data_IF_430584670629
#
_entry.id   IF_430584670629
#
_cell.length_a   1.000
_cell.length_b   1.000
_cell.length_c   1.000
_cell.angle_alpha   90.00
_cell.angle_beta   90.00
_cell.angle_gamma   90.00
#
_symmetry.space_group_name_H-M   'P 1'
#
loop_
_entity.id
_entity.type
_entity.pdbx_description
1 polymer ?
#
# COMPACT_ATOMS: atom_id res chain seq x y z
N UNK A 1 -52.73 -50.02 57.84
CA UNK A 1 -53.28 -51.69 57.28
C UNK A 1 -52.34 -51.75 56.07
N UNK A 2 -51.35 -53.04 56.82
CA UNK A 2 -51.35 -53.84 56.07
C UNK A 2 -50.42 -54.10 54.78
N UNK A 3 -49.54 -54.47 53.90
CA UNK A 3 -48.52 -55.77 55.03
C UNK A 3 -47.77 -55.88 53.26
N UNK A 4 -46.32 -55.91 53.79
CA UNK A 4 -45.35 -56.92 53.14
C UNK A 4 -45.74 -57.34 52.05
N UNK A 5 -44.80 -58.22 51.14
CA UNK A 5 -43.73 -59.02 50.97
C UNK A 5 -42.52 -58.69 50.08
N UNK A 6 -41.19 -58.98 50.37
CA UNK A 6 -40.10 -59.61 50.06
C UNK A 6 -40.17 -60.38 48.97
N UNK A 7 -38.79 -60.34 49.09
CA UNK A 7 -38.22 -61.63 47.17
C UNK A 7 -37.10 -61.12 46.91
N UNK A 8 -35.96 -61.84 47.41
CA UNK A 8 -34.16 -61.69 47.18
C UNK A 8 -34.46 -62.48 45.76
N UNK A 9 -33.66 -61.67 45.02
CA UNK A 9 -32.80 -62.58 44.36
C UNK A 9 -31.65 -62.21 43.78
N UNK A 10 -30.30 -61.93 44.28
CA UNK A 10 -28.63 -62.10 43.45
C UNK A 10 -28.62 -62.58 41.86
N UNK A 11 -28.12 -61.95 40.52
CA UNK A 11 -27.66 -62.40 39.87
C UNK A 11 -26.61 -61.24 39.57
N UNK A 12 -25.44 -62.29 39.74
CA UNK A 12 -24.02 -61.44 39.22
C UNK A 12 -24.09 -61.44 37.37
N UNK A 13 -23.65 -60.38 37.02
CA UNK A 13 -23.50 -60.25 35.61
C UNK A 13 -22.02 -59.43 35.56
N UNK A 14 -20.96 -60.17 35.21
CA UNK A 14 -19.70 -59.21 34.94
C UNK A 14 -19.52 -58.69 33.37
N UNK A 15 -19.73 -57.49 33.46
CA UNK A 15 -19.76 -57.19 31.51
C UNK A 15 -18.03 -56.40 31.59
N UNK A 16 -17.38 -57.20 30.89
CA UNK A 16 -16.23 -56.76 30.61
C UNK A 16 -16.03 -55.09 30.17
N UNK A 17 -16.22 -54.19 30.67
CA UNK A 17 -15.67 -53.28 29.82
C UNK A 17 -14.34 -53.41 28.96
N UNK A 18 -14.68 -52.76 27.27
CA UNK A 18 -13.88 -52.94 26.37
C UNK A 18 -13.55 -51.65 26.24
N UNK A 19 -12.30 -51.17 26.82
CA UNK A 19 -11.94 -49.65 26.42
C UNK A 19 -11.96 -49.37 25.01
N UNK A 20 -12.88 -48.74 24.22
CA UNK A 20 -12.10 -48.40 23.04
C UNK A 20 -11.04 -47.15 23.38
N UNK A 21 -9.83 -47.03 23.17
CA UNK A 21 -9.00 -45.63 23.00
C UNK A 21 -9.40 -45.57 21.45
N UNK A 22 -10.10 -44.11 21.44
CA UNK A 22 -10.15 -43.75 20.13
C UNK A 22 -8.71 -42.68 20.03
N UNK A 23 -7.92 -43.18 19.41
CA UNK A 23 -7.07 -42.57 18.86
C UNK A 23 -7.34 -41.04 17.76
N UNK A 24 -7.53 -40.42 18.78
CA UNK A 24 -7.51 -38.60 18.19
C UNK A 24 -6.26 -38.35 17.13
N UNK A 25 -6.72 -39.23 16.16
CA UNK A 25 -6.00 -38.71 14.78
C UNK A 25 -5.70 -37.25 14.59
N UNK A 26 -5.15 -36.49 14.92
CA UNK A 26 -4.65 -34.80 14.64
C UNK A 26 -5.39 -34.73 13.28
N UNK A 27 -6.46 -34.16 12.97
CA UNK A 27 -6.88 -33.68 11.99
C UNK A 27 -5.65 -31.97 11.06
N UNK A 28 -5.19 -33.05 10.73
CA UNK A 28 -3.94 -31.95 9.92
C UNK A 28 -5.28 -30.92 9.07
N UNK A 29 -5.16 -30.17 9.88
CA UNK A 29 -5.93 -28.97 8.61
C UNK A 29 -5.27 -28.71 7.86
N UNK A 30 -5.44 -29.08 6.66
CA UNK A 30 -4.87 -28.55 5.11
C UNK A 30 -5.47 -27.18 4.76
N UNK A 31 -4.53 -26.54 4.94
CA UNK A 31 -4.97 -25.12 4.34
C UNK A 31 -5.54 -25.28 3.22
N UNK A 32 -6.60 -24.92 2.98
CA UNK A 32 -7.94 -24.51 1.79
C UNK A 32 -6.63 -24.60 0.07
N UNK A 33 -7.28 -25.01 -0.73
CA UNK A 33 -6.75 -24.66 -2.04
C UNK A 33 -6.72 -23.21 -2.60
N UNK A 34 -5.82 -22.62 -2.53
CA UNK A 34 -5.60 -21.51 -3.19
C UNK A 34 -6.23 -21.37 -4.72
N UNK A 35 -7.49 -20.56 -5.56
CA UNK A 35 -7.72 -21.22 -6.38
C UNK A 35 -7.14 -19.53 -7.37
N UNK A 36 -7.24 -18.49 -6.46
CA UNK A 36 -7.22 -16.81 -6.61
C UNK A 36 -6.69 -15.70 -5.73
N UNK A 37 -5.67 -15.31 -6.24
CA UNK A 37 -4.57 -14.18 -5.77
C UNK A 37 -5.36 -12.50 -6.02
N UNK A 38 -5.67 -12.05 -5.08
CA UNK A 38 -6.52 -11.02 -5.39
C UNK A 38 -5.83 -10.01 -4.87
N UNK A 39 -5.57 -8.59 -5.45
CA UNK A 39 -4.46 -8.34 -5.14
C UNK A 39 -5.01 -6.53 -5.61
N UNK A 40 -5.04 -5.24 -4.28
CA UNK A 40 -5.72 -4.21 -4.55
C UNK A 40 -4.43 -3.11 -5.03
N UNK A 41 -4.52 -2.21 -5.90
CA UNK A 41 -3.96 -1.24 -6.18
C UNK A 41 -4.89 0.24 -6.38
N UNK A 42 -3.55 0.91 -5.97
CA UNK A 42 -4.46 2.44 -6.03
C UNK A 42 -4.09 2.96 -7.46
N UNK A 43 -5.47 3.57 -7.82
CA UNK A 43 -5.29 3.65 -9.65
C UNK A 43 -4.82 5.20 -9.78
N UNK A 44 -3.68 5.11 -10.46
CA UNK A 44 -3.06 6.62 -10.34
C UNK A 44 -3.33 6.76 -11.89
N UNK A 45 -4.01 6.68 -12.52
CA UNK A 45 -4.35 6.82 -13.99
C UNK A 45 -5.36 7.82 -14.38
N UNK A 46 -5.31 8.18 -15.52
CA UNK A 46 -5.96 9.66 -15.59
C UNK A 46 -7.15 9.42 -16.93
N UNK A 47 -6.67 8.56 -17.50
CA UNK A 47 -7.73 8.08 -18.56
C UNK A 47 -8.19 6.93 -18.10
N UNK A 48 -8.93 5.97 -18.79
CA UNK A 48 -9.75 4.56 -19.15
C UNK A 48 -8.79 2.81 -18.26
N UNK A 49 -7.53 3.58 -18.94
CA UNK A 49 -6.47 2.37 -18.54
C UNK A 49 -6.36 2.37 -17.14
N UNK A 50 -5.95 1.41 -16.68
CA UNK A 50 -5.67 1.19 -15.14
C UNK A 50 -3.90 1.08 -14.76
N UNK A 51 -3.56 1.95 -14.11
CA UNK A 51 -2.00 2.24 -13.87
C UNK A 51 -1.99 2.34 -12.07
N UNK A 52 -0.79 1.49 -11.61
CA UNK A 52 -0.42 1.65 -10.21
C UNK A 52 1.20 2.24 -10.24
N UNK A 53 1.58 2.70 -11.44
CA UNK A 53 2.89 2.91 -11.53
C UNK A 53 4.03 1.46 -10.86
N UNK A 54 5.15 2.14 -11.35
CA UNK A 54 6.20 1.27 -10.16
C UNK A 54 6.18 0.05 -10.93
N UNK A 55 6.68 -1.04 -10.11
CA UNK A 55 6.51 -2.72 -9.97
C UNK A 55 5.02 -3.09 -10.34
N UNK A 56 4.14 -2.32 -10.10
CA UNK A 56 2.73 -2.86 -10.51
C UNK A 56 2.94 -2.76 -12.23
N UNK A 57 2.64 -1.62 -12.84
CA UNK A 57 2.61 -1.85 -13.87
C UNK A 57 3.63 -2.42 -15.04
N UNK A 58 5.07 -2.81 -14.41
CA UNK A 58 5.66 -4.05 -15.00
C UNK A 58 5.15 -5.51 -14.46
N UNK A 59 4.33 -5.86 -13.82
CA UNK A 59 4.04 -7.08 -13.23
C UNK A 59 2.85 -7.81 -13.80
N UNK A 60 1.93 -6.24 -14.29
CA UNK A 60 0.69 -6.47 -15.24
C UNK A 60 1.16 -6.81 -16.65
N UNK A 61 1.86 -5.68 -17.13
CA UNK A 61 2.51 -5.65 -19.17
C UNK A 61 3.14 -6.98 -19.43
N UNK A 62 3.75 -7.56 -18.29
CA UNK A 62 4.68 -8.59 -18.55
C UNK A 62 3.94 -10.14 -18.16
N UNK A 63 2.97 -9.56 -17.35
CA UNK A 63 2.02 -11.02 -16.91
C UNK A 63 3.09 -12.31 -16.04
N UNK A 64 3.92 -11.50 -15.03
CA UNK A 64 4.81 -11.77 -14.50
C UNK A 64 3.77 -12.66 -13.32
N UNK A 65 2.98 -12.56 -12.57
CA UNK A 65 2.00 -13.12 -11.30
C UNK A 65 1.29 -14.17 -11.92
N UNK A 66 0.89 -13.95 -13.21
CA UNK A 66 0.12 -15.07 -13.77
C UNK A 66 0.70 -15.78 -14.42
N UNK A 67 1.91 -15.99 -15.09
CA UNK A 67 2.80 -16.86 -15.26
C UNK A 67 3.75 -17.53 -14.52
N UNK A 68 3.63 -16.77 -13.54
CA UNK A 68 4.28 -17.72 -12.37
C UNK A 68 3.12 -18.54 -11.71
N UNK A 69 2.01 -18.47 -11.83
CA UNK A 69 0.80 -19.08 -10.60
C UNK A 69 0.19 -19.73 -11.38
N UNK A 70 0.70 -20.01 -13.05
CA UNK A 70 -0.10 -21.35 -14.42
C UNK A 70 -0.35 -22.40 -13.97
N UNK A 71 0.71 -22.95 -13.33
CA UNK A 71 1.40 -23.98 -13.10
C UNK A 71 0.29 -25.11 -11.96
N UNK A 72 0.11 -24.26 -10.98
CA UNK A 72 -0.49 -23.85 -9.91
C UNK A 72 -2.30 -23.88 -10.21
N UNK A 73 -2.37 -23.19 -11.54
CA UNK A 73 -4.19 -23.01 -11.59
C UNK A 73 -4.60 -22.00 -10.88
N UNK A 74 -3.93 -21.18 -10.37
CA UNK A 74 -4.40 -20.07 -9.13
C UNK A 74 -4.56 -18.86 -10.28
N UNK A 75 -5.32 -17.98 -10.78
CA UNK A 75 -6.09 -17.24 -10.66
C UNK A 75 -5.08 -15.63 -10.28
N UNK A 76 -4.96 -14.69 -10.90
CA UNK A 76 -4.55 -13.29 -10.30
C UNK A 76 -5.23 -12.51 -10.81
N UNK A 77 -6.31 -11.73 -9.83
CA UNK A 77 -6.86 -10.77 -9.92
C UNK A 77 -6.63 -9.61 -9.30
N UNK A 78 -6.35 -8.50 -10.27
CA UNK A 78 -5.95 -7.15 -10.32
C UNK A 78 -7.44 -6.07 -10.05
N UNK A 79 -7.38 -5.33 -8.63
CA UNK A 79 -8.16 -4.70 -8.72
C UNK A 79 -7.69 -3.23 -8.41
N UNK A 80 -8.11 -2.37 -8.96
CA UNK A 80 -7.84 -0.66 -9.15
C UNK A 80 -8.81 0.24 -8.29
N UNK A 81 -8.76 1.07 -7.80
CA UNK A 81 -9.40 1.85 -6.86
C UNK A 81 -9.14 3.03 -6.71
N UNK A 82 -9.53 3.98 -7.63
CA UNK A 82 -9.79 5.57 -7.72
C UNK A 82 -9.98 5.93 -5.81
N UNK A 83 -10.37 5.61 -5.20
CA UNK A 83 -10.23 5.72 -3.86
C UNK A 83 -9.63 5.77 -3.24
N UNK A 84 -8.05 4.82 -3.61
CA UNK A 84 -6.85 4.68 -2.95
C UNK A 84 -7.05 3.78 -2.03
N UNK A 85 -5.94 4.65 -0.81
CA UNK A 85 -5.56 3.79 0.27
C UNK A 85 -7.06 3.45 1.18
N UNK A 86 -8.20 4.70 1.35
CA UNK A 86 -8.86 4.80 2.34
C UNK A 86 -10.10 3.21 1.76
N UNK A 87 -10.01 3.05 0.52
CA UNK A 87 -11.20 2.07 0.15
C UNK A 87 -10.49 0.67 0.24
N UNK A 88 -8.91 0.53 0.14
CA UNK A 88 -8.42 -0.65 -0.06
C UNK A 88 -8.51 -1.05 1.35
N UNK A 89 -8.51 -0.43 2.19
CA UNK A 89 -8.72 -0.42 3.83
C UNK A 89 -9.30 -1.32 4.04
N UNK A 90 -10.96 -0.27 3.54
CA UNK A 90 -11.95 -1.19 3.50
C UNK A 90 -12.31 -2.61 2.97
N UNK A 91 -11.31 -2.97 1.37
CA UNK A 91 -11.60 -4.18 1.20
C UNK A 91 -11.20 -5.15 2.02
N UNK A 92 -9.93 -4.85 2.65
CA UNK A 92 -9.08 -5.77 3.89
C UNK A 92 -10.13 -6.33 4.78
N UNK A 93 -10.69 -4.88 5.19
CA UNK A 93 -12.01 -5.27 6.91
C UNK A 93 -12.85 -6.13 6.26
N UNK A 94 -13.26 -6.11 4.82
CA UNK A 94 -14.30 -7.10 4.11
C UNK A 94 -13.78 -8.18 3.66
N UNK A 95 -12.51 -8.29 4.06
CA UNK A 95 -12.01 -9.91 3.11
C UNK A 95 -11.91 -10.05 1.42
N UNK A 96 -11.92 -8.86 0.96
CA UNK A 96 -12.07 -9.00 -0.40
C UNK A 96 -10.83 -8.90 -1.34
N UNK A 97 -9.44 -8.87 -1.01
CA UNK A 97 -7.91 -8.82 -1.13
C UNK A 97 -7.30 -9.58 -0.24
N UNK A 98 -6.00 -9.72 -0.89
CA UNK A 98 -5.22 -11.03 0.06
C UNK A 98 -3.98 -10.20 -0.10
N UNK A 99 -3.96 -8.92 -1.07
CA UNK A 99 -2.59 -7.69 -0.92
C UNK A 99 -2.85 -7.06 -1.60
N UNK A 100 -2.21 -6.22 -1.10
CA UNK A 100 -2.10 -4.44 -1.77
C UNK A 100 -0.84 -3.74 -1.53
N UNK A 101 -0.79 -2.92 -2.61
CA UNK A 101 -0.10 -1.55 -3.04
C UNK A 101 -0.02 -0.80 -2.59
N UNK A 102 0.34 -0.40 -1.37
CA UNK A 102 -0.08 0.81 -0.73
C UNK A 102 1.46 1.72 -0.18
N UNK A 103 1.01 3.15 -0.81
CA UNK A 103 1.57 4.24 0.30
C UNK A 103 1.88 3.96 1.45
N UNK A 104 2.59 4.65 2.04
CA UNK A 104 2.72 4.43 4.18
C UNK A 104 2.12 4.99 4.62
N UNK A 105 1.31 5.97 4.81
CA UNK A 105 0.10 5.94 5.48
C UNK A 105 -1.35 5.15 5.38
N UNK A 106 -1.22 5.12 4.46
CA UNK A 106 -2.77 4.21 4.42
C UNK A 106 -1.98 2.82 4.69
N UNK A 107 -1.16 1.84 4.42
CA UNK A 107 -1.00 0.81 5.22
C UNK A 107 -0.78 1.29 6.97
N UNK A 108 -0.24 2.01 7.01
CA UNK A 108 -0.28 2.63 8.52
C UNK A 108 -0.99 2.54 9.18
N UNK A 109 -2.08 3.23 8.43
CA UNK A 109 -3.61 3.53 9.11
C UNK A 109 -4.48 2.53 9.34
N UNK A 110 -3.96 1.04 8.37
CA UNK A 110 -5.02 0.31 8.20
C UNK A 110 -4.58 -0.98 9.31
N UNK A 111 -2.90 -0.95 9.36
CA UNK A 111 -2.42 -1.47 10.61
C UNK A 111 -2.77 -0.90 11.95
N UNK A 112 -2.87 -0.19 12.31
CA UNK A 112 -3.36 1.32 13.33
C UNK A 112 -4.73 0.63 13.97
N UNK A 113 -5.46 0.65 12.94
CA UNK A 113 -6.77 0.72 13.00
C UNK A 113 -7.49 -0.88 13.48
N UNK A 114 -5.78 -1.89 13.48
CA UNK A 114 -6.33 -3.41 13.95
C UNK A 114 -6.59 -4.39 12.87
N UNK A 115 -6.20 -3.90 11.79
CA UNK A 115 -6.54 -4.75 10.42
C UNK A 115 -5.32 -5.80 10.37
N UNK A 116 -5.24 -6.32 10.60
CA UNK A 116 -4.30 -7.98 10.87
C UNK A 116 -3.87 -7.89 9.05
N UNK A 117 -2.59 -7.08 8.74
CA UNK A 117 -1.60 -7.30 7.48
C UNK A 117 -0.42 -7.98 8.31
N UNK A 118 0.30 -7.98 7.19
CA UNK A 118 2.10 -8.25 7.21
C UNK A 118 2.89 -7.11 5.76
N UNK A 119 3.40 -6.75 6.24
CA UNK A 119 4.34 -6.50 5.95
C UNK A 119 5.73 -7.19 5.22
N UNK A 120 5.09 -7.18 4.03
CA UNK A 120 5.62 -7.85 2.66
C UNK A 120 7.10 -7.77 1.90
N UNK A 121 6.95 -6.44 1.65
CA UNK A 121 8.19 -6.26 0.56
C UNK A 121 8.22 -4.62 0.45
N UNK A 122 9.38 -3.82 0.58
CA UNK A 122 9.05 -2.33 -0.06
C UNK A 122 8.64 -2.64 -1.76
N UNK A 123 8.03 -1.39 -1.82
CA UNK A 123 7.78 -1.44 -3.31
C UNK A 123 8.26 0.09 -3.78
N UNK A 124 8.24 1.21 -3.22
CA UNK A 124 9.12 2.31 -4.09
C UNK A 124 9.55 3.35 -2.34
N UNK A 125 10.63 3.64 -2.50
CA UNK A 125 11.29 4.39 -1.83
C UNK A 125 11.45 6.01 -2.36
N UNK A 126 11.41 6.83 -0.94
CA UNK A 126 11.63 8.44 -1.75
C UNK A 126 11.20 9.32 -3.06
N UNK A 127 10.11 8.65 -3.50
CA UNK A 127 9.19 9.13 -4.28
C UNK A 127 9.08 10.75 -4.57
N UNK A 128 9.04 11.46 -5.34
CA UNK A 128 9.07 12.37 -5.04
C UNK A 128 7.56 13.24 -5.31
N UNK A 129 7.57 14.23 -4.55
CA UNK A 129 6.12 15.32 -4.53
C UNK A 129 6.21 16.42 -4.70
N UNK A 130 4.96 17.63 -5.10
CA UNK A 130 5.41 18.79 -6.04
C UNK A 130 4.35 19.48 -4.92
N UNK A 131 4.14 20.47 -5.09
CA UNK A 131 3.43 21.52 -4.92
C UNK A 131 2.74 22.20 -6.06
N UNK A 132 1.39 21.89 -6.45
CA UNK A 132 1.26 22.22 -7.61
C UNK A 132 0.21 23.43 -7.21
N UNK A 133 0.33 25.00 -8.03
CA UNK A 133 -0.35 26.09 -7.96
C UNK A 133 -0.74 26.95 -8.52
N UNK A 134 -2.10 27.68 -9.10
CA UNK A 134 -2.29 28.37 -9.83
C UNK A 134 -1.38 29.08 -10.69
N UNK A 135 -1.12 29.22 -11.83
CA UNK A 135 -0.43 30.06 -12.30
C UNK A 135 -0.73 31.26 -11.69
N UNK A 136 0.80 32.43 -12.28
CA UNK A 136 1.05 33.70 -11.24
C UNK A 136 -0.41 33.97 -10.43
N UNK A 137 -0.14 33.01 -9.69
CA UNK A 137 -0.69 33.23 -8.01
C UNK A 137 0.19 34.04 -7.46
N UNK A 138 1.55 34.06 -7.66
CA UNK A 138 2.71 34.66 -7.04
C UNK A 138 3.72 33.67 -5.31
N UNK A 139 2.71 32.26 -5.26
CA UNK A 139 3.05 31.51 -4.41
C UNK A 139 4.51 30.36 -4.75
N UNK A 140 5.25 30.74 -4.28
CA UNK A 140 7.24 30.23 -4.50
C UNK A 140 7.43 29.30 -3.25
N UNK A 141 6.50 29.53 -2.12
CA UNK A 141 6.90 28.69 -1.00
C UNK A 141 5.49 27.72 0.10
N UNK A 142 5.98 27.04 0.58
CA UNK A 142 4.89 26.45 1.90
C UNK A 142 4.11 27.74 2.84
N UNK A 143 5.48 29.12 2.77
CA UNK A 143 4.65 30.05 4.13
C UNK A 143 3.33 30.63 2.73
N UNK A 144 3.45 30.87 1.71
CA UNK A 144 2.96 31.41 0.94
C UNK A 144 1.45 31.31 1.01
N UNK A 145 1.28 29.69 1.17
CA UNK A 145 -0.09 29.39 0.86
C UNK A 145 -0.85 29.55 2.80
N UNK A 146 -0.42 29.88 3.36
CA UNK A 146 -1.52 30.26 4.80
C UNK A 146 -2.22 31.12 4.43
N UNK A 147 -3.75 30.70 5.02
CA UNK A 147 -4.89 30.98 4.43
C UNK A 147 -5.66 30.66 3.46
N UNK A 148 -4.33 29.44 2.37
CA UNK A 148 -4.78 29.38 0.85
C UNK A 148 -5.62 27.88 1.26
N UNK A 149 -6.21 27.60 -0.20
CA UNK A 149 -7.42 26.68 0.19
C UNK A 149 -6.44 25.64 -0.77
N UNK A 150 -5.62 24.44 0.29
CA UNK A 150 -5.20 23.54 -0.73
C UNK A 150 -5.91 21.79 -0.62
N UNK A 151 -5.63 21.30 -1.50
CA UNK A 151 -6.11 20.18 -1.50
C UNK A 151 -5.25 19.31 -1.32
N UNK A 152 -5.26 18.08 -0.61
CA UNK A 152 -5.00 17.16 0.01
C UNK A 152 -6.06 15.69 0.04
N UNK A 153 -5.31 14.35 -0.48
CA UNK A 153 -6.07 13.42 -0.07
C UNK A 153 -6.11 12.52 1.05
N UNK A 154 -6.94 12.61 1.88
CA UNK A 154 -7.03 12.21 3.27
C UNK A 154 -6.67 10.59 3.06
N UNK A 155 -5.92 10.28 4.30
CA UNK A 155 -5.84 8.83 4.62
C UNK A 155 -4.69 7.91 3.22
N UNK A 156 -4.34 9.01 2.65
CA UNK A 156 -2.68 8.81 1.67
C UNK A 156 -1.98 8.83 2.02
N UNK A 157 -0.78 8.22 0.95
CA UNK A 157 0.51 8.64 1.56
C UNK A 157 1.03 10.25 1.25
N UNK A 158 0.27 11.14 0.28
CA UNK A 158 0.11 12.30 -0.12
C UNK A 158 -0.23 13.14 1.03
N UNK A 159 -1.37 13.10 2.14
CA UNK A 159 -1.59 13.45 3.19
C UNK A 159 -0.17 13.63 4.29
N UNK A 160 0.43 12.42 4.26
CA UNK A 160 1.76 11.85 5.43
C UNK A 160 3.00 13.22 4.61
N UNK A 161 2.73 13.07 3.39
CA UNK A 161 4.06 14.13 2.79
C UNK A 161 3.54 15.19 2.90
N UNK A 162 2.56 15.82 2.44
CA UNK A 162 2.70 17.36 2.71
C UNK A 162 2.52 17.24 4.33
N UNK A 163 2.40 16.60 5.64
CA UNK A 163 2.09 16.89 6.71
C UNK A 163 4.34 16.64 7.13
N UNK A 164 4.82 15.95 6.73
CA UNK A 164 6.42 16.05 6.36
C UNK A 164 6.87 17.55 6.19
N UNK A 165 6.51 17.32 4.95
CA UNK A 165 7.17 18.92 3.87
C UNK A 165 6.76 20.29 4.89
N UNK A 166 5.38 19.99 5.34
CA UNK A 166 5.07 21.27 6.52
C UNK A 166 5.56 21.21 7.38
N UNK A 167 6.23 20.15 8.68
CA UNK A 167 6.83 20.09 9.70
C UNK A 167 8.61 20.52 9.43
N UNK A 168 8.88 20.29 8.15
CA UNK A 168 10.10 20.72 7.90
C UNK A 168 10.33 22.13 7.90
N UNK A 169 9.31 22.93 7.54
CA UNK A 169 9.04 23.90 7.60
C UNK A 169 8.49 25.06 8.71
N UNK A 170 8.32 23.98 9.81
CA UNK A 170 7.57 24.60 10.93
C UNK A 170 6.40 24.88 10.67
N UNK A 171 5.77 24.43 9.71
CA UNK A 171 4.13 24.38 8.95
C UNK A 171 3.48 23.61 9.76
N UNK A 172 2.14 23.72 9.72
CA UNK A 172 1.26 22.86 9.88
C UNK A 172 -0.50 22.65 9.22
N UNK A 173 -0.90 21.71 8.80
CA UNK A 173 -2.14 22.10 8.37
C UNK A 173 -3.11 23.26 8.65
N UNK A 174 -2.81 23.26 10.45
CA UNK A 174 -3.63 24.55 10.60
C UNK A 174 -3.64 25.58 10.23
N UNK A 175 -2.57 25.95 9.40
CA UNK A 175 -2.07 27.45 8.67
C UNK A 175 -3.22 27.42 7.20
N UNK A 176 -3.78 26.41 6.78
CA UNK A 176 -4.05 26.61 5.31
C UNK A 176 -5.71 26.23 5.95
N UNK A 177 -6.61 26.23 5.08
CA UNK A 177 -7.77 25.54 4.49
C UNK A 177 -7.58 24.67 3.55
N UNK A 178 -7.74 23.65 4.56
CA UNK A 178 -7.15 22.12 3.91
C UNK A 178 -8.36 21.55 3.00
N UNK A 179 -8.20 21.26 2.25
CA UNK A 179 -9.82 20.32 1.32
C UNK A 179 -9.05 19.03 0.79
N UNK A 180 -9.83 17.97 1.30
CA UNK A 180 -10.11 16.73 1.15
C UNK A 180 -10.34 16.15 -0.61
N UNK A 181 -9.78 16.35 -1.36
CA UNK A 181 -10.10 15.91 -2.54
C UNK A 181 -9.30 15.00 -3.37
N UNK A 182 -9.96 13.61 -3.92
CA UNK A 182 -9.20 12.84 -4.77
C UNK A 182 -8.25 13.26 -5.84
N UNK A 183 -7.23 12.67 -6.34
CA UNK A 183 -6.21 13.16 -6.95
C UNK A 183 -6.72 13.49 -8.11
N UNK A 184 -7.81 13.10 -8.61
CA UNK A 184 -9.00 13.24 -9.93
C UNK A 184 -9.42 14.89 -9.91
N UNK A 185 -10.33 14.92 -8.81
CA UNK A 185 -10.86 16.46 -8.55
C UNK A 185 -10.30 17.30 -7.99
N UNK A 186 -9.29 16.81 -7.17
CA UNK A 186 -7.79 17.95 -6.96
C UNK A 186 -7.07 18.37 -8.48
N UNK A 187 -7.34 17.81 -9.69
CA UNK A 187 -6.63 18.09 -10.82
C UNK A 187 -7.40 19.14 -11.65
N UNK A 188 -8.97 18.81 -11.73
CA UNK A 188 -10.02 19.43 -12.29
C UNK A 188 -10.10 20.83 -11.01
N UNK A 189 -9.94 20.79 -10.11
CA UNK A 189 -10.12 22.09 -8.66
C UNK A 189 -9.19 22.53 -9.33
N UNK A 190 -8.08 22.16 -9.21
CA UNK A 190 -6.59 23.39 -9.58
C UNK A 190 -6.92 24.21 -10.61
N UNK A 191 -6.74 23.37 -12.16
CA UNK A 191 -7.02 23.71 -13.75
C UNK A 191 -8.40 24.64 -13.28
N UNK A 192 -9.74 24.42 -12.73
CA UNK A 192 -10.56 25.23 -12.91
C UNK A 192 -10.59 26.78 -11.44
N UNK A 193 -9.26 26.82 -10.93
CA UNK A 193 -8.80 27.55 -9.85
C UNK A 193 -9.65 28.12 -8.47
N UNK A 194 -10.47 26.30 -8.68
CA UNK A 194 -11.05 26.65 -7.49
C UNK A 194 -10.68 26.07 -6.01
N UNK A 195 -9.49 25.80 -6.60
CA UNK A 195 -8.37 26.18 -5.04
C UNK A 195 -7.37 26.23 -5.74
N UNK A 196 -6.22 27.16 -4.64
CA UNK A 196 -4.64 27.92 -4.70
C UNK A 196 -3.92 27.23 -5.14
N UNK A 197 -3.68 25.81 -4.22
CA UNK A 197 -2.99 24.86 -4.54
C UNK A 197 -3.69 23.31 -4.16
N UNK A 198 -2.59 22.29 -4.54
CA UNK A 198 -2.71 20.81 -4.29
C UNK A 198 -1.18 20.25 -3.97
N UNK A 199 -1.12 19.20 -3.10
CA UNK A 199 0.07 18.30 -3.50
C UNK A 199 -0.26 17.19 -4.12
N UNK A 200 0.92 17.22 -4.68
CA UNK A 200 0.98 15.56 -5.64
C UNK A 200 1.96 14.97 -6.56
N UNK A 201 1.85 14.19 -7.13
CA UNK A 201 3.10 13.93 -8.02
C UNK A 201 3.33 14.17 -9.48
N UNK A 202 2.99 13.38 -10.45
CA UNK A 202 3.01 13.51 -11.58
C UNK A 202 1.53 13.73 -12.10
N UNK A 203 0.33 13.69 -11.61
CA UNK A 203 -1.08 14.48 -12.14
C UNK A 203 -0.85 15.81 -11.93
N UNK A 204 0.69 16.16 -10.96
CA UNK A 204 0.82 17.75 -11.15
C UNK A 204 1.62 18.00 -12.39
N UNK A 205 2.71 17.28 -12.93
CA UNK A 205 3.55 17.75 -13.75
C UNK A 205 2.81 17.51 -14.75
N UNK A 206 1.50 16.75 -14.86
CA UNK A 206 0.96 16.80 -16.21
C UNK A 206 0.07 18.34 -16.39
N UNK A 207 -0.54 18.76 -15.36
CA UNK A 207 -1.37 20.40 -15.16
C UNK A 207 0.25 21.32 -16.02
N UNK A 208 1.65 21.10 -15.34
CA UNK A 208 2.32 22.02 -15.69
C UNK A 208 2.56 22.25 -17.24
N UNK A 209 2.54 21.03 -17.92
CA UNK A 209 3.05 21.00 -19.08
C UNK A 209 1.68 21.46 -20.26
N UNK A 210 0.74 21.53 -19.83
CA UNK A 210 -0.67 21.99 -19.81
C UNK A 210 -0.71 23.88 -19.52
N UNK A 211 0.14 24.42 -18.98
CA UNK A 211 0.24 25.76 -18.78
C UNK A 211 -1.11 25.87 -17.42
N UNK A 212 -1.44 24.65 -16.83
CA UNK A 212 -3.03 24.74 -15.81
C UNK A 212 -2.07 24.43 -14.48
N UNK A 213 -1.07 24.60 -13.95
CA UNK A 213 -0.55 24.88 -13.18
C UNK A 213 1.11 25.35 -13.01
N UNK A 214 1.53 25.81 -11.72
CA UNK A 214 3.09 26.03 -11.57
C UNK A 214 3.67 25.23 -10.52
N UNK A 215 4.89 24.78 -10.19
CA UNK A 215 5.54 23.68 -9.58
C UNK A 215 6.49 24.22 -8.84
N UNK A 216 6.51 25.33 -8.08
CA UNK A 216 7.62 26.09 -7.08
C UNK A 216 8.09 25.40 -6.87
N UNK A 217 7.91 24.10 -5.59
CA UNK A 217 8.45 23.08 -4.33
C UNK A 217 8.43 22.20 -4.68
N UNK A 218 9.09 20.77 -4.68
CA UNK A 218 9.33 19.61 -4.58
C UNK A 218 9.57 19.51 -3.43
N UNK A 219 9.25 18.00 -3.25
CA UNK A 219 10.16 17.26 -1.44
C UNK A 219 11.81 17.12 -1.97
N UNK A 220 12.50 17.44 -2.96
CA UNK A 220 14.05 17.32 -3.33
C UNK A 220 14.29 19.15 -2.72
N UNK A 221 13.41 19.68 -3.26
CA UNK A 221 13.88 21.51 -2.65
C UNK A 221 13.92 21.39 -1.32
N UNK A 222 13.13 20.37 -0.15
CA UNK A 222 13.07 20.21 1.00
C UNK A 222 14.26 19.29 1.65
N UNK A 223 14.95 19.36 0.95
CA UNK A 223 16.49 17.83 1.14
C UNK A 223 15.66 16.47 1.36
N UNK A 224 14.36 16.39 0.81
CA UNK A 224 13.63 14.85 0.94
C UNK A 224 12.51 14.88 1.65
N UNK A 225 12.20 16.16 2.41
CA UNK A 225 11.69 16.01 3.49
C UNK A 225 9.65 15.60 2.83
N UNK A 226 9.29 14.89 3.42
CA UNK A 226 7.57 14.65 1.97
C UNK A 226 7.74 13.86 1.11
N UNK A 227 9.06 13.01 0.85
CA UNK A 227 9.35 11.60 0.12
C UNK A 227 8.39 10.57 0.37
N UNK A 228 8.00 10.06 -0.63
CA UNK A 228 6.58 9.04 -0.34
C UNK A 228 7.61 7.74 -0.70
N UNK A 229 7.18 6.98 0.84
CA UNK A 229 7.40 5.36 0.94
C UNK A 229 6.11 4.31 0.53
N UNK A 230 6.47 3.16 -0.38
CA UNK A 230 5.12 2.21 -0.43
C UNK A 230 5.69 0.72 -0.42
N UNK A 231 4.56 0.07 -0.05
CA UNK A 231 4.91 -1.13 0.49
C UNK A 231 3.90 -1.69 -0.41
N UNK A 232 4.16 -3.64 -0.01
CA UNK A 232 3.42 -4.42 -0.55
C UNK A 232 2.92 -5.02 1.06
N UNK A 233 1.69 -5.35 1.14
CA UNK A 233 0.90 -5.80 2.32
C UNK A 233 0.36 -6.80 2.12
N UNK A 234 0.11 -7.82 2.52
CA UNK A 234 -0.85 -8.94 2.74
C UNK A 234 -1.66 -9.00 3.85
N UNK A 235 -2.67 -9.59 3.82
CA UNK A 235 -3.53 -10.39 4.50
C UNK A 235 -2.97 -10.75 5.55
N UNK A 236 -2.87 -10.97 7.30
CA UNK A 236 -2.48 -12.05 7.92
C UNK A 236 -2.90 -13.67 7.62
N UNK A 237 -4.30 -13.15 7.69
CA UNK A 237 -4.91 -14.91 7.38
C UNK A 237 -4.41 -15.74 6.42
N UNK A 238 -4.29 -14.73 5.02
CA UNK A 238 -3.23 -15.71 3.92
C UNK A 238 -2.17 -15.55 4.12
N UNK A 239 -1.35 -14.63 4.19
CA UNK A 239 0.19 -14.81 4.77
C UNK A 239 0.39 -15.92 5.24
N UNK A 240 -0.38 -16.19 6.73
CA UNK A 240 -0.49 -17.43 7.93
C UNK A 240 -0.39 -18.56 7.26
N UNK A 241 -1.15 -18.70 6.75
CA UNK A 241 -2.08 -20.10 5.80
C UNK A 241 -0.88 -20.09 4.37
N UNK A 242 -0.77 -19.63 3.74
CA UNK A 242 -0.54 -19.86 2.67
C UNK A 242 1.25 -19.32 2.46
N UNK A 243 2.39 -19.65 3.08
CA UNK A 243 3.82 -19.20 2.92
C UNK A 243 4.17 -19.59 1.84
N UNK A 244 4.38 -20.47 1.11
CA UNK A 244 4.72 -21.18 0.07
C UNK A 244 4.30 -20.00 -1.53
N UNK A 245 2.85 -19.51 -1.51
CA UNK A 245 2.44 -18.99 -2.54
C UNK A 245 2.77 -17.32 -2.12
N UNK A 246 3.07 -16.91 -0.91
CA UNK A 246 3.82 -15.65 -0.44
C UNK A 246 5.10 -16.02 -1.06
N UNK A 247 5.88 -16.83 -0.77
CA UNK A 247 7.40 -16.53 -1.38
C UNK A 247 7.13 -16.74 -2.95
N UNK A 248 6.92 -17.87 -3.38
CA UNK A 248 6.40 -17.31 -4.84
C UNK A 248 6.04 -16.48 -5.54
N UNK A 249 5.30 -15.47 -4.97
CA UNK A 249 4.35 -14.10 -5.11
C UNK A 249 5.96 -13.40 -5.32
N UNK A 250 6.36 -13.13 -4.09
CA UNK A 250 7.72 -12.39 -3.66
C UNK A 250 8.98 -12.54 -4.97
N UNK A 251 9.18 -13.86 -5.00
CA UNK A 251 9.88 -14.08 -6.00
C UNK A 251 9.69 -13.40 -7.62
N UNK A 252 8.36 -14.09 -7.89
CA UNK A 252 7.92 -13.46 -9.18
C UNK A 252 8.33 -11.69 -9.33
N UNK A 253 7.58 -11.17 -7.89
CA UNK A 253 7.82 -9.74 -7.84
C UNK A 253 9.22 -9.40 -8.29
N UNK A 254 10.13 -10.27 -7.64
CA UNK A 254 11.21 -9.39 -7.74
C UNK A 254 12.30 -9.42 -9.04
N UNK A 255 11.30 -10.28 -10.14
CA UNK A 255 11.55 -10.22 -11.76
C UNK A 255 11.57 -8.81 -12.39
N UNK A 256 10.33 -8.52 -11.62
CA UNK A 256 9.65 -7.11 -12.12
C UNK A 256 11.16 -5.91 -11.87
N UNK A 257 11.37 -6.03 -10.56
CA UNK A 257 12.49 -5.41 -9.54
C UNK A 257 13.52 -5.38 -10.70
N UNK A 258 13.86 -6.31 -10.86
CA UNK A 258 15.23 -6.42 -11.37
C UNK A 258 15.68 -6.09 -12.57
N UNK A 259 14.52 -5.89 -13.46
CA UNK A 259 14.16 -5.48 -14.77
C UNK A 259 13.89 -4.13 -14.87
N UNK A 260 13.30 -3.43 -13.83
CA UNK A 260 12.51 -1.97 -13.90
C UNK A 260 14.30 -1.20 -12.89
N UNK A 261 15.34 -1.98 -12.61
CA UNK A 261 16.29 -1.35 -11.48
C UNK A 261 17.87 -1.19 -12.86
N UNK A 262 17.45 -1.92 -13.58
CA UNK A 262 17.97 -1.75 -15.03
C UNK A 262 17.82 -0.12 -15.61
N UNK A 263 19.26 0.70 -15.90
CA UNK A 263 19.27 1.24 -16.21
C UNK A 263 18.83 1.90 -17.87
N UNK A 264 19.05 0.73 -18.63
CA UNK A 264 18.63 0.82 -19.86
C UNK A 264 17.51 0.74 -20.28
N UNK A 265 16.32 0.12 -18.82
CA UNK A 265 14.78 -0.42 -19.08
C UNK A 265 14.00 1.03 -18.73
N UNK A 266 14.82 2.57 -18.35
CA UNK A 266 14.12 3.74 -18.24
C UNK A 266 13.61 4.26 -19.14
N UNK A 267 13.45 4.02 -20.17
CA UNK A 267 12.65 4.55 -21.53
C UNK A 267 11.86 3.85 -21.74
N UNK A 268 12.07 2.11 -21.92
CA UNK A 268 10.76 1.54 -21.68
C UNK A 268 9.54 1.63 -20.70
N UNK A 269 10.23 1.51 -19.38
CA UNK A 269 9.72 2.25 -18.23
C UNK A 269 8.73 3.67 -18.60
N UNK A 270 9.17 4.34 -18.80
CA UNK A 270 8.39 5.89 -19.10
C UNK A 270 7.38 5.23 -20.46
N UNK A 271 7.62 4.64 -21.29
CA UNK A 271 6.63 4.30 -22.37
C UNK A 271 5.52 3.89 -21.58
N UNK A 272 5.79 2.39 -21.21
CA UNK A 272 4.68 1.73 -20.27
C UNK A 272 3.99 2.65 -19.52
N UNK A 273 4.28 3.03 -18.47
CA UNK A 273 3.70 3.81 -17.49
C UNK A 273 2.87 5.24 -18.34
N UNK A 274 3.29 6.09 -19.05
CA UNK A 274 2.37 6.89 -19.95
C UNK A 274 1.29 6.12 -20.86
N UNK A 275 1.91 5.07 -20.97
CA UNK A 275 0.68 4.47 -21.72
C UNK A 275 -0.42 3.96 -21.13
N UNK A 276 -0.32 3.52 -19.69
CA UNK A 276 -1.45 3.14 -18.98
C UNK A 276 -2.11 4.25 -17.87
N UNK A 277 -1.32 5.05 -17.38
CA UNK A 277 -1.54 6.48 -16.67
C UNK A 277 -2.43 7.56 -17.85
N UNK A 278 -2.06 7.24 -18.83
CA UNK A 278 -2.59 8.31 -19.86
C UNK A 278 -1.92 9.85 -19.74
N UNK A 279 -0.67 9.75 -19.79
CA UNK A 279 0.53 11.08 -18.96
C UNK A 279 1.10 11.07 -20.39
N UNK A 280 1.38 12.16 -20.97
CA UNK A 280 2.51 12.91 -21.86
C UNK A 280 3.96 12.19 -21.39
N UNK A 281 4.61 11.12 -22.47
CA UNK A 281 5.74 10.36 -22.21
C UNK A 281 6.54 11.76 -21.86
N UNK A 282 6.87 13.00 -22.78
CA UNK A 282 7.73 13.95 -22.40
C UNK A 282 7.95 14.59 -20.55
N UNK A 283 6.60 14.17 -20.16
CA UNK A 283 6.37 14.83 -18.36
C UNK A 283 6.99 13.78 -17.75
N UNK A 284 6.82 12.29 -17.70
CA UNK A 284 7.58 11.86 -17.11
C UNK A 284 8.99 11.22 -17.25
N UNK A 285 9.59 11.87 -18.41
CA UNK A 285 10.90 12.04 -19.19
C UNK A 285 11.53 12.92 -17.89
N UNK A 286 10.60 13.84 -17.87
CA UNK A 286 11.43 15.27 -17.41
C UNK A 286 10.74 14.80 -16.14
N UNK A 287 9.69 14.34 -15.50
CA UNK A 287 9.81 14.06 -13.98
C UNK A 287 10.74 13.08 -13.28
N UNK A 288 11.21 12.26 -14.30
CA UNK A 288 12.47 11.33 -14.18
C UNK A 288 13.78 11.17 -14.16
N UNK A 289 14.20 12.40 -14.90
CA UNK A 289 15.05 12.83 -15.30
C UNK A 289 16.74 12.75 -14.89
N UNK A 290 16.08 13.07 -13.52
CA UNK A 290 17.82 12.68 -12.29
C UNK A 290 17.00 12.08 -11.56
N UNK A 291 15.98 11.12 -11.56
CA UNK A 291 15.55 9.79 -10.81
C UNK A 291 16.54 8.63 -11.12
N UNK A 292 17.19 8.12 -10.46
CA UNK A 292 17.45 6.62 -10.45
C UNK A 292 16.34 5.76 -10.43
N UNK A 293 16.49 4.94 -10.76
CA UNK A 293 14.92 3.87 -10.95
C UNK A 293 15.46 2.75 -10.02
N UNK A 294 16.71 2.40 -9.92
CA UNK A 294 17.33 1.17 -8.72
C UNK A 294 17.21 2.14 -7.53
N UNK A 295 17.00 3.56 -7.20
CA UNK A 295 17.24 3.68 -6.03
C UNK A 295 15.80 4.17 -5.64
N UNK A 296 14.63 3.82 -6.51
CA UNK A 296 13.54 4.08 -6.36
C UNK A 296 12.97 2.74 -5.73
N UNK A 297 13.67 1.92 -6.42
CA UNK A 297 11.67 0.44 -6.47
C UNK A 297 13.14 -0.44 -5.94
N UNK A 298 13.94 -1.12 -4.90
CA UNK A 298 14.65 -1.99 -4.33
C UNK A 298 13.19 -2.38 -3.71
N UNK A 299 13.18 -3.58 -3.41
CA UNK A 299 12.39 -4.32 -2.63
C UNK A 299 12.60 -4.62 -1.23
N UNK A 300 13.91 -4.94 -0.99
CA UNK A 300 14.54 -5.24 0.78
C UNK A 300 13.51 -4.26 1.61
N UNK A 301 13.26 -5.21 2.72
CA UNK A 301 13.14 -4.66 3.50
C UNK A 301 13.79 -4.19 4.91
N UNK A 302 15.13 -3.72 4.00
CA UNK A 302 16.20 -3.12 4.74
C UNK A 302 16.34 -2.38 6.10
N UNK A 303 17.50 -2.03 7.00
CA UNK A 303 17.52 -1.25 7.96
C UNK A 303 16.85 0.60 7.45
N UNK A 304 17.16 0.75 6.39
CA UNK A 304 17.17 2.40 6.53
C UNK A 304 15.62 2.08 5.83
N UNK A 305 15.53 1.79 4.97
CA UNK A 305 13.83 1.38 4.87
C UNK A 305 12.80 1.49 5.76
N UNK A 306 13.10 0.40 6.95
CA UNK A 306 12.66 0.15 7.95
C UNK A 306 12.52 1.81 9.38
N UNK A 307 13.73 1.98 8.74
CA UNK A 307 13.82 3.30 9.95
C UNK A 307 13.49 4.91 9.40
N UNK A 308 12.61 4.55 8.02
CA UNK A 308 12.46 5.52 7.07
C UNK A 308 10.37 5.19 7.11
N UNK A 309 10.23 4.30 7.67
CA UNK A 309 8.60 3.71 7.14
C UNK A 309 8.33 3.89 9.04
N UNK A 310 9.64 3.74 9.93
CA UNK A 310 8.72 3.98 11.15
C UNK A 310 9.01 5.38 11.43
N UNK A 311 9.79 6.25 11.29
CA UNK A 311 9.40 7.59 11.10
C UNK A 311 8.41 7.95 10.43
N UNK A 312 7.67 7.50 9.35
CA UNK A 312 5.79 7.80 9.20
C UNK A 312 5.41 7.64 9.57
N UNK A 313 5.29 5.77 10.66
CA UNK A 313 4.55 5.54 12.01
C UNK A 313 4.53 6.83 12.89
N UNK A 314 6.14 7.56 13.36
CA UNK A 314 6.04 8.21 14.59
C UNK A 314 5.03 9.50 13.97
N UNK A 315 5.32 10.16 13.06
CA UNK A 315 4.90 11.68 12.37
C UNK A 315 3.49 11.41 12.32
N UNK A 316 2.93 10.41 11.66
CA UNK A 316 1.20 9.95 11.72
C UNK A 316 0.72 9.93 13.22
N UNK A 317 1.33 9.38 13.98
CA UNK A 317 1.08 9.39 15.64
C UNK A 317 1.34 10.83 16.07
N UNK A 318 2.42 11.57 15.71
CA UNK A 318 2.47 12.86 16.08
C UNK A 318 1.37 13.85 15.78
N UNK A 319 0.95 13.90 14.29
CA UNK A 319 0.05 14.60 13.44
C UNK A 319 -1.01 14.33 13.92
N UNK A 320 -1.95 12.79 15.08
CA UNK A 320 -3.00 12.41 14.98
C UNK A 320 -3.16 11.54 14.14
N UNK A 321 -2.90 11.54 13.42
CA UNK A 321 -3.85 10.40 11.80
C UNK A 321 -3.77 8.68 12.22
N UNK A 322 -3.08 8.77 13.48
CA UNK A 322 -3.25 7.40 13.95
C UNK A 322 -3.38 7.05 15.55
N UNK A 323 -4.13 6.52 15.99
CA UNK A 323 -4.32 6.56 17.10
C UNK A 323 -3.49 5.80 18.01
N UNK A 324 -2.75 4.81 17.39
CA UNK A 324 -2.22 3.33 18.28
C UNK A 324 -0.88 3.36 17.36
N UNK A 325 0.18 3.87 17.16
CA UNK A 325 1.90 3.78 17.17
C UNK A 325 2.58 2.66 17.02
N UNK A 326 2.96 1.50 16.64
CA UNK A 326 3.20 0.85 16.32
C UNK A 326 5.03 0.33 16.03
N UNK A 327 5.74 -0.67 16.23
CA UNK A 327 7.10 -0.85 15.84
C UNK A 327 6.82 -1.79 14.13
N UNK A 328 7.60 -0.95 13.45
CA UNK A 328 7.07 -1.19 12.47
C UNK A 328 8.14 -2.84 12.32
N UNK A 329 8.69 -3.25 12.62
CA UNK A 329 9.59 -4.73 12.93
C UNK A 329 8.44 -5.45 13.28
N UNK A 330 7.56 -5.33 14.04
CA UNK A 330 6.95 -6.27 14.55
C UNK A 330 5.82 -6.03 13.65
N UNK A 331 5.55 -5.74 12.43
CA UNK A 331 4.74 -5.83 11.10
C UNK A 331 4.66 -6.91 9.97
N UNK A 332 6.59 -6.77 9.90
CA UNK A 332 6.95 -7.74 8.68
C UNK A 332 6.82 -9.01 9.47
N UNK A 333 6.32 -10.00 7.79
CA UNK A 333 6.13 -10.89 7.65
C UNK A 333 6.72 -12.06 8.58
N UNK A 334 6.50 -13.16 9.59
CA UNK A 334 7.30 -13.49 10.88
C UNK A 334 8.51 -14.70 9.44
N UNK A 335 8.24 -15.00 8.29
CA UNK A 335 9.24 -15.57 7.66
C UNK A 335 10.31 -14.92 6.84
N UNK A 336 9.70 -13.36 6.85
CA UNK A 336 10.85 -12.60 5.98
C UNK A 336 11.90 -11.87 7.38
N UNK A 337 11.34 -11.67 8.24
CA UNK A 337 11.37 -11.12 10.10
C UNK A 337 12.95 -12.36 10.42
N UNK A 338 12.50 -13.84 10.18
CA UNK A 338 13.61 -14.48 10.43
C UNK A 338 14.87 -15.11 9.00
N UNK A 339 14.64 -14.48 7.71
CA UNK A 339 15.58 -14.49 6.97
C UNK A 339 16.77 -13.59 6.99
N UNK A 340 16.41 -12.66 8.19
CA UNK A 340 17.58 -11.56 8.65
C UNK A 340 17.94 -10.40 7.73
N UNK A 341 16.53 -9.86 7.44
CA UNK A 341 16.07 -8.38 7.01
C UNK A 341 16.77 -7.39 7.40
#
# INVERSE_FOLDING_TARGET
MKTLFKGSLARLFATTALAGVLGALPLLATAAEVKEIRIAVPDLSAGTEHSGGGVVDVLRSRQIFEKAFADQGIKVQWNFFKGAGPVINEAFANGQVDFAYLGDLAAIIGKSNGLDTRLLSATARGVKQYLGVVPGSGIKTLQDLKGKRVAVFRGTASQLSFDAALASQGLSEKDFKVINLDFSAAVAALAAKQIDASWGSSNLTALQAKGLAELPVSTRDLGGAGSIQSVLVGSGAFVDAHPDVVDKLLKAQQQAVEWLTQDGNKDAYVQLVSGLASYPQVILQQDLKDEKLSEIFPSQLDPVFLGKLQGSVDLASQQKLIRKPFKVTDWVAPNLAAAGL
#
